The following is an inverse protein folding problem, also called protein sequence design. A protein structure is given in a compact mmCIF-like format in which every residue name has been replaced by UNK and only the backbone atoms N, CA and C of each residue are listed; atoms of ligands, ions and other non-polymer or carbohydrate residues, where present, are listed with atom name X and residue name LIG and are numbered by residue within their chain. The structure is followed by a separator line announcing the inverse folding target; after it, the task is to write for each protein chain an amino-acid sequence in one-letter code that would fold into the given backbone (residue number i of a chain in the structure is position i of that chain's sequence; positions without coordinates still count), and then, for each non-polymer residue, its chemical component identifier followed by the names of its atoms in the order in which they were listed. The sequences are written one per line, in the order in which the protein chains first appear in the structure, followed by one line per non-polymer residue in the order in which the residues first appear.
data_IF_938521639192
#
_entry.id   IF_938521639192
#
_cell.length_a   1.000
_cell.length_b   1.000
_cell.length_c   1.000
_cell.angle_alpha   90.00
_cell.angle_beta   90.00
_cell.angle_gamma   90.00
#
_symmetry.space_group_name_H-M   'P 1'
#
loop_
_entity.id
_entity.type
_entity.pdbx_description
1 polymer ?
#
# COMPACT_ATOMS: atom_id res chain seq x y z
N UNK A 1 -13.92 -25.45 12.92
CA UNK A 1 -12.16 -26.32 12.53
C UNK A 1 -12.22 -25.53 11.60
N UNK A 2 -10.95 -25.03 12.37
CA UNK A 2 -10.20 -23.59 11.94
C UNK A 2 -9.38 -24.54 10.59
N UNK A 3 -9.33 -23.60 9.47
CA UNK A 3 -8.17 -24.34 8.60
C UNK A 3 -6.83 -24.14 9.06
N UNK A 4 -6.08 -24.72 9.81
CA UNK A 4 -4.34 -24.65 9.80
C UNK A 4 -4.28 -24.63 8.05
N UNK A 5 -4.05 -23.29 7.58
CA UNK A 5 -2.72 -23.29 5.76
C UNK A 5 -1.72 -23.47 6.37
N UNK A 6 -0.83 -24.69 7.07
CA UNK A 6 0.65 -24.74 7.17
C UNK A 6 0.93 -24.75 5.22
N UNK A 7 1.97 -24.20 4.96
CA UNK A 7 2.90 -23.83 3.99
C UNK A 7 1.82 -23.84 2.49
N UNK A 8 2.73 -22.43 1.94
CA UNK A 8 1.47 -21.50 0.82
C UNK A 8 2.09 -22.64 -0.69
N UNK A 9 1.61 -23.12 -1.44
CA UNK A 9 0.87 -23.32 -2.32
C UNK A 9 0.89 -21.38 -3.36
N UNK A 10 2.00 -21.15 -3.90
CA UNK A 10 2.11 -19.92 -4.83
C UNK A 10 0.63 -19.68 -5.64
N UNK A 11 -0.31 -20.79 -5.41
CA UNK A 11 -1.57 -20.71 -6.00
C UNK A 11 -2.43 -20.41 -4.54
N UNK A 12 -2.26 -19.75 -3.62
CA UNK A 12 -3.11 -19.82 -2.65
C UNK A 12 -3.16 -18.26 -2.27
N UNK A 13 -4.24 -17.59 -2.17
CA UNK A 13 -4.06 -16.29 -1.43
C UNK A 13 -3.51 -16.23 -0.25
N UNK A 14 -2.98 -15.00 0.13
CA UNK A 14 -2.27 -14.87 1.45
C UNK A 14 -3.78 -14.55 2.64
N UNK A 15 -3.38 -15.45 3.16
CA UNK A 15 -4.66 -15.74 4.57
C UNK A 15 -5.03 -14.29 5.14
N UNK A 16 -5.46 -13.42 5.41
CA UNK A 16 -6.29 -12.46 6.24
C UNK A 16 -6.75 -12.50 7.57
N UNK A 17 -6.44 -12.91 8.63
CA UNK A 17 -7.30 -12.30 10.05
C UNK A 17 -7.89 -11.07 10.71
N UNK A 18 -7.14 -10.01 10.03
CA UNK A 18 -7.15 -8.42 10.64
C UNK A 18 -5.88 -8.39 10.65
N UNK A 19 -4.82 -8.62 10.71
CA UNK A 19 -3.56 -8.13 11.24
C UNK A 19 -3.09 -7.60 10.13
N UNK A 20 -2.30 -6.78 10.58
CA UNK A 20 -1.05 -6.14 9.50
C UNK A 20 -1.76 -5.89 8.22
N UNK A 21 -3.15 -5.18 7.83
CA UNK A 21 -3.80 -4.76 7.02
C UNK A 21 -3.43 -4.53 5.53
N UNK A 22 -1.79 -3.23 6.07
CA UNK A 22 -0.51 -2.70 4.73
C UNK A 22 -0.27 -4.08 4.29
N UNK A 23 0.53 -4.61 5.28
CA UNK A 23 1.44 -5.92 4.65
C UNK A 23 0.70 -6.91 4.06
N UNK A 24 -0.44 -7.35 3.92
CA UNK A 24 -1.17 -8.12 3.76
C UNK A 24 -1.89 -7.64 2.30
N UNK A 25 -2.28 -6.64 2.50
CA UNK A 25 -2.91 -5.46 1.08
C UNK A 25 -1.77 -5.93 -0.21
N UNK A 26 -0.64 -5.62 -0.18
CA UNK A 26 0.15 -5.35 -0.58
C UNK A 26 0.72 -7.05 -1.30
N UNK A 27 0.89 -8.43 -0.21
CA UNK A 27 0.77 -9.24 -0.61
C UNK A 27 0.02 -9.86 -1.65
N UNK A 28 -1.68 -9.43 -1.51
CA UNK A 28 -2.58 -9.92 -2.23
C UNK A 28 -2.94 -9.32 -3.49
N UNK A 29 -1.97 -7.83 -3.73
CA UNK A 29 -2.18 -7.38 -4.50
C UNK A 29 -1.24 -7.98 -5.60
N UNK A 30 0.24 -8.10 -5.26
CA UNK A 30 1.10 -8.90 -5.82
C UNK A 30 0.75 -10.44 -6.37
N UNK A 31 -0.26 -11.19 -5.26
CA UNK A 31 -0.42 -12.40 -5.87
C UNK A 31 -1.87 -12.74 -7.14
N UNK A 32 -2.67 -11.09 -6.25
CA UNK A 32 -4.18 -10.92 -7.69
C UNK A 32 -3.23 -11.19 -9.19
N UNK A 33 -2.09 -9.98 -8.89
CA UNK A 33 -1.68 -9.47 -10.22
C UNK A 33 -0.88 -10.67 -11.18
N UNK A 34 -0.09 -11.57 -10.66
CA UNK A 34 0.61 -13.04 -11.07
C UNK A 34 -0.41 -13.69 -11.16
N UNK A 35 -1.68 -14.23 -10.68
CA UNK A 35 -2.84 -14.86 -11.05
C UNK A 35 -3.02 -14.87 -12.26
N UNK A 36 -3.37 -13.60 -11.66
CA UNK A 36 -4.70 -13.00 -13.98
C UNK A 36 -4.51 -11.25 -13.70
N UNK A 37 -3.61 -10.77 -14.66
CA UNK A 37 -3.60 -9.28 -14.78
C UNK A 37 -5.49 -8.64 -14.90
N UNK A 38 -5.90 -9.36 -15.28
CA UNK A 38 -7.44 -9.04 -15.81
C UNK A 38 -8.45 -8.85 -14.74
N UNK A 39 -8.08 -9.93 -13.95
CA UNK A 39 -8.72 -9.99 -12.74
C UNK A 39 -8.44 -8.46 -11.21
N UNK A 40 -7.05 -8.44 -11.73
CA UNK A 40 -6.46 -7.47 -10.91
C UNK A 40 -7.03 -5.97 -10.75
N UNK A 41 -7.64 -5.59 -12.82
CA UNK A 41 -7.73 -4.72 -12.71
C UNK A 41 -9.09 -4.05 -11.82
N UNK A 42 -9.87 -5.14 -11.74
CA UNK A 42 -11.46 -4.78 -10.96
C UNK A 42 -10.99 -5.15 -9.14
N UNK A 43 -9.74 -4.53 -8.99
CA UNK A 43 -9.45 -3.77 -7.33
C UNK A 43 -9.83 -2.29 -7.47
N UNK A 44 -9.52 -1.89 -8.94
CA UNK A 44 -9.46 -0.30 -9.38
C UNK A 44 -10.55 0.11 -10.17
N UNK A 45 -11.07 -0.85 -10.82
CA UNK A 45 -12.02 -0.97 -12.03
C UNK A 45 -13.33 -1.29 -11.39
N UNK A 46 -14.37 -0.55 -11.22
CA UNK A 46 -15.69 -1.03 -10.96
C UNK A 46 -16.47 -1.98 -12.08
N UNK A 47 -16.95 -3.20 -11.40
CA UNK A 47 -18.03 -3.63 -12.63
C UNK A 47 -19.01 -3.16 -12.71
N UNK A 48 -19.75 -3.08 -14.29
CA UNK A 48 -20.86 -3.01 -14.30
C UNK A 48 -21.64 -3.56 -14.95
N UNK A 49 -23.45 -3.94 -14.38
CA UNK A 49 -23.98 -4.99 -14.73
C UNK A 49 -24.55 -4.73 -16.38
N UNK A 50 -24.11 -5.67 -16.85
CA UNK A 50 -24.52 -5.37 -18.44
C UNK A 50 -26.11 -5.10 -18.41
N UNK A 51 -26.73 -3.79 -19.03
CA UNK A 51 -28.30 -3.31 -19.20
C UNK A 51 -28.58 -3.14 -20.64
N UNK A 52 -29.58 -2.89 -21.19
CA UNK A 52 -30.21 -2.77 -22.66
C UNK A 52 -31.09 -1.71 -22.05
N UNK A 53 -31.49 -1.01 -23.37
CA UNK A 53 -32.80 0.30 -23.13
C UNK A 53 -33.45 -0.09 -23.99
N UNK A 54 -35.12 -0.48 -23.60
CA UNK A 54 -35.77 -0.67 -24.12
C UNK A 54 -36.96 0.71 -23.67
N UNK A 55 -37.44 1.00 -25.10
CA UNK A 55 -38.58 2.09 -24.50
C UNK A 55 -38.40 3.00 -23.73
N UNK A 56 -36.88 3.83 -23.95
CA UNK A 56 -36.34 4.59 -23.00
C UNK A 56 -36.11 4.02 -21.56
N UNK A 57 -36.61 3.11 -20.80
CA UNK A 57 -36.17 2.05 -19.88
C UNK A 57 -35.01 1.37 -19.72
N UNK A 58 -33.90 1.63 -18.79
CA UNK A 58 -32.77 1.16 -18.60
C UNK A 58 -33.22 -0.58 -18.21
N UNK A 59 -32.79 -1.58 -18.27
CA UNK A 59 -33.64 -2.78 -17.84
C UNK A 59 -31.60 -3.60 -17.75
N UNK A 60 -31.95 -4.66 -16.96
CA UNK A 60 -30.90 -5.59 -16.66
C UNK A 60 -30.59 -6.40 -18.17
N UNK A 61 -29.60 -6.89 -19.37
CA UNK A 61 -29.81 -7.07 -20.01
C UNK A 61 -29.96 -8.86 -19.86
N UNK A 62 -30.15 -9.88 -20.13
CA UNK A 62 -30.33 -11.09 -20.09
C UNK A 62 -28.99 -12.20 -20.55
N UNK A 63 -28.19 -12.88 -19.67
CA UNK A 63 -27.24 -13.52 -20.52
C UNK A 63 -26.85 -13.64 -21.49
N UNK A 64 -27.61 -14.21 -21.85
CA UNK A 64 -27.94 -14.73 -23.56
C UNK A 64 -27.47 -13.58 -24.40
N UNK A 65 -28.09 -12.22 -24.25
CA UNK A 65 -27.74 -11.06 -24.99
C UNK A 65 -26.08 -10.59 -24.99
N UNK A 66 -25.52 -11.14 -24.17
CA UNK A 66 -23.95 -10.85 -23.62
C UNK A 66 -22.94 -10.62 -24.45
N UNK A 67 -22.54 -9.52 -24.63
CA UNK A 67 -21.06 -9.80 -25.30
C UNK A 67 -20.17 -10.56 -25.29
N UNK A 68 -18.96 -10.79 -25.89
CA UNK A 68 -18.00 -11.39 -24.90
C UNK A 68 -17.03 -10.39 -24.33
N UNK A 69 -17.28 -9.39 -24.44
CA UNK A 69 -16.40 -8.21 -23.33
C UNK A 69 -17.07 -7.92 -22.27
N UNK A 70 -18.74 -8.14 -21.99
CA UNK A 70 -19.54 -7.98 -21.40
C UNK A 70 -19.36 -8.97 -20.34
N UNK A 71 -19.08 -10.58 -20.82
CA UNK A 71 -18.91 -11.86 -19.95
C UNK A 71 -17.77 -11.97 -19.85
N UNK A 72 -16.76 -10.98 -20.38
CA UNK A 72 -15.26 -11.29 -19.83
C UNK A 72 -14.93 -10.80 -18.59
N UNK A 73 -15.83 -9.40 -18.62
CA UNK A 73 -15.42 -8.40 -17.53
C UNK A 73 -16.36 -8.78 -16.02
N UNK A 74 -17.40 -9.27 -16.58
CA UNK A 74 -18.08 -10.45 -15.14
C UNK A 74 -17.32 -11.07 -14.80
N UNK A 75 -16.71 -11.97 -15.54
CA UNK A 75 -15.79 -13.23 -15.42
C UNK A 75 -14.76 -12.97 -14.05
N UNK A 76 -13.97 -11.69 -14.81
CA UNK A 76 -12.57 -11.13 -14.24
C UNK A 76 -13.34 -10.42 -12.96
N UNK A 77 -14.41 -10.13 -12.77
CA UNK A 77 -14.56 -9.69 -11.04
C UNK A 77 -15.15 -10.88 -10.59
N UNK A 78 -15.85 -11.38 -10.91
CA UNK A 78 -16.13 -12.78 -10.36
C UNK A 78 -14.46 -13.27 -9.42
N UNK A 79 -13.68 -13.69 -10.55
CA UNK A 79 -12.39 -13.99 -10.52
C UNK A 79 -11.46 -13.30 -8.97
N UNK A 80 -11.54 -11.77 -9.05
CA UNK A 80 -10.94 -11.18 -8.38
C UNK A 80 -11.77 -11.00 -7.19
N UNK A 81 -13.15 -11.30 -6.97
CA UNK A 81 -14.02 -11.07 -5.76
C UNK A 81 -13.64 -12.41 -5.00
N UNK A 82 -13.13 -13.58 -5.60
CA UNK A 82 -13.44 -14.98 -5.21
C UNK A 82 -11.81 -15.38 -4.81
N UNK A 83 -10.80 -14.33 -5.40
CA UNK A 83 -9.38 -14.40 -4.79
C UNK A 83 -9.71 -13.43 -3.59
N UNK A 84 -10.55 -12.55 -3.54
CA UNK A 84 -10.61 -11.64 -1.95
C UNK A 84 -11.19 -12.40 -0.96
N UNK A 85 -12.41 -13.53 -1.15
CA UNK A 85 -13.12 -13.94 -0.13
C UNK A 85 -12.40 -14.84 0.51
N UNK A 86 -11.63 -16.03 -0.80
CA UNK A 86 -10.46 -16.95 -0.12
C UNK A 86 -9.62 -16.74 1.09
N UNK A 87 -9.13 -15.74 1.01
CA UNK A 87 -8.35 -15.29 1.40
C UNK A 87 -8.64 -14.23 2.72
N UNK A 88 -9.60 -14.09 2.98
CA UNK A 88 -10.39 -13.62 4.63
C UNK A 88 -10.90 -15.01 5.48
N UNK A 89 -10.49 -14.33 6.22
CA UNK A 89 -11.20 -15.12 7.26
C UNK A 89 -12.74 -14.77 7.67
N UNK A 90 -13.57 -15.85 8.33
CA UNK A 90 -14.91 -15.60 8.61
C UNK A 90 -15.08 -14.51 9.20
N UNK A 91 -14.51 -13.41 9.86
CA UNK A 91 -14.90 -12.44 10.67
C UNK A 91 -14.71 -11.17 9.54
N UNK A 92 -13.59 -11.43 8.79
CA UNK A 92 -13.42 -10.08 7.45
C UNK A 92 -14.20 -10.53 6.53
N UNK A 93 -14.70 -11.65 6.24
CA UNK A 93 -15.46 -11.95 5.17
C UNK A 93 -16.72 -11.48 5.46
N UNK A 94 -17.15 -11.77 6.86
CA UNK A 94 -18.52 -10.91 7.00
C UNK A 94 -18.57 -9.42 6.85
N UNK A 95 -17.82 -8.40 6.64
CA UNK A 95 -17.84 -6.80 6.38
C UNK A 95 -18.26 -7.03 4.98
N UNK A 96 -17.42 -7.88 4.03
CA UNK A 96 -17.81 -7.66 2.34
C UNK A 96 -18.70 -8.91 1.59
N UNK A 97 -19.38 -10.20 2.71
CA UNK A 97 -20.12 -11.09 2.34
C UNK A 97 -21.03 -10.74 0.81
N UNK A 98 -22.05 -9.46 1.21
CA UNK A 98 -23.31 -8.95 0.40
C UNK A 98 -22.76 -8.08 -0.86
N UNK A 99 -21.30 -7.66 -0.99
CA UNK A 99 -21.12 -6.63 -2.06
C UNK A 99 -20.48 -7.90 -3.16
N UNK A 100 -21.40 -7.60 -4.34
CA UNK A 100 -21.02 -8.25 -5.18
C UNK A 100 -19.92 -7.92 -6.40
N UNK A 101 -19.48 -6.67 -6.34
CA UNK A 101 -18.67 -5.89 -7.02
C UNK A 101 -17.39 -6.01 -6.56
N UNK A 102 -15.84 -6.76 -6.87
CA UNK A 102 -14.44 -6.70 -6.19
C UNK A 102 -13.67 -5.28 -5.83
N UNK A 103 -14.15 -4.68 -6.59
CA UNK A 103 -13.57 -3.16 -6.32
C UNK A 103 -14.46 -2.78 -4.92
N UNK A 104 -15.91 -2.49 -5.04
CA UNK A 104 -16.74 -2.32 -3.86
C UNK A 104 -16.05 -3.21 -2.66
N UNK A 105 -15.78 -4.15 -2.74
CA UNK A 105 -15.19 -5.07 -1.46
C UNK A 105 -14.42 -4.84 -1.22
N UNK A 106 -13.08 -4.53 -1.99
CA UNK A 106 -11.74 -3.94 -1.82
C UNK A 106 -11.89 -2.78 -0.96
N UNK A 107 -12.51 -1.84 -1.59
CA UNK A 107 -12.74 -0.44 -0.95
C UNK A 107 -13.24 -0.35 0.73
N UNK A 108 -14.12 -1.60 1.00
CA UNK A 108 -15.06 -1.46 1.67
C UNK A 108 -13.63 -2.16 3.13
N UNK A 109 -13.05 -2.87 2.34
CA UNK A 109 -12.23 -3.70 3.54
C UNK A 109 -11.05 -3.08 3.84
N UNK A 110 -10.38 -1.43 2.86
CA UNK A 110 -9.87 -0.40 2.99
C UNK A 110 -9.84 0.34 4.10
N UNK A 111 -11.67 0.71 3.69
CA UNK A 111 -12.31 1.59 5.14
C UNK A 111 -12.19 1.09 6.54
N UNK A 112 -11.98 -0.37 6.76
CA UNK A 112 -12.33 -0.96 7.64
C UNK A 112 -10.99 -1.03 8.25
N UNK A 113 -9.95 -1.41 7.87
CA UNK A 113 -8.73 -1.11 8.23
C UNK A 113 -7.85 -0.30 8.67
N UNK A 114 -7.91 0.80 7.78
CA UNK A 114 -7.42 2.06 7.32
C UNK A 114 -8.13 3.09 7.77
N UNK A 115 -8.87 2.89 7.96
CA UNK A 115 -10.08 3.95 7.89
C UNK A 115 -10.35 4.66 6.73
N UNK A 116 -11.47 5.54 6.57
CA UNK A 116 -11.87 6.34 5.57
C UNK A 116 -10.48 7.58 4.99
N UNK A 117 -10.65 8.02 3.86
CA UNK A 117 -10.03 9.03 3.21
C UNK A 117 -9.69 10.32 4.33
N UNK A 118 -10.45 10.47 5.05
CA UNK A 118 -10.35 11.54 6.14
C UNK A 118 -8.87 11.28 6.99
N UNK A 119 -9.67 9.85 8.03
CA UNK A 119 -8.53 8.81 8.94
C UNK A 119 -7.55 8.90 8.12
N UNK A 120 -7.28 8.82 6.97
CA UNK A 120 -5.75 8.34 6.45
C UNK A 120 -5.11 9.71 6.08
N UNK A 121 -5.72 11.09 5.66
CA UNK A 121 -5.08 12.19 5.38
C UNK A 121 -4.73 12.84 6.86
N UNK A 122 -5.73 12.48 7.89
CA UNK A 122 -4.90 12.90 9.41
C UNK A 122 -3.71 12.10 9.48
N UNK A 123 -4.26 10.90 9.31
CA UNK A 123 -2.91 10.10 9.80
C UNK A 123 -0.95 10.74 8.97
N UNK A 124 -1.18 10.57 7.41
CA UNK A 124 -0.51 11.25 6.95
C UNK A 124 -0.11 12.35 7.42
N UNK A 125 -0.75 13.78 7.83
CA UNK A 125 -0.45 14.75 7.99
C UNK A 125 -0.04 14.76 9.45
N UNK A 126 0.00 13.54 10.08
CA UNK A 126 0.42 13.57 11.37
C UNK A 126 2.07 13.03 11.09
N UNK A 127 2.33 11.96 10.13
CA UNK A 127 3.66 11.47 9.64
C UNK A 127 4.56 12.81 9.20
N UNK A 128 3.89 13.14 8.36
CA UNK A 128 4.69 14.09 7.92
C UNK A 128 4.73 15.69 8.98
N UNK A 129 4.04 15.96 9.95
CA UNK A 129 4.83 16.71 10.93
C UNK A 129 5.51 15.89 11.65
N UNK A 130 5.48 14.36 12.00
CA UNK A 130 6.44 13.89 12.32
C UNK A 130 8.16 13.97 11.83
N UNK A 131 7.84 13.64 10.29
CA UNK A 131 9.29 14.09 9.43
C UNK A 131 9.67 16.04 9.69
N UNK A 132 9.20 16.33 9.59
CA UNK A 132 8.86 17.55 10.08
C UNK A 132 9.91 18.08 11.38
N UNK A 133 9.20 17.42 12.40
CA UNK A 133 10.15 17.90 13.85
C UNK A 133 11.19 16.98 13.74
N UNK A 134 11.55 15.85 12.91
CA UNK A 134 12.58 14.48 13.78
C UNK A 134 13.96 15.48 13.67
N UNK A 135 14.23 15.15 14.79
CA UNK A 135 15.45 15.55 14.93
C UNK A 135 16.77 14.49 15.49
N UNK A 136 17.97 14.46 15.36
CA UNK A 136 18.51 14.01 15.66
C UNK A 136 19.27 14.16 17.22
N UNK A 137 19.28 13.22 17.97
CA UNK A 137 19.67 13.67 19.93
C UNK A 137 21.12 13.71 19.76
N UNK A 138 22.01 14.55 20.77
CA UNK A 138 22.52 14.62 21.41
C UNK A 138 23.66 13.10 21.47
N UNK A 139 22.82 11.90 22.25
CA UNK A 139 23.21 10.80 22.29
C UNK A 139 23.20 9.70 21.57
N UNK A 140 22.07 10.20 20.36
CA UNK A 140 21.30 8.91 19.55
C UNK A 140 23.04 8.51 18.77
N UNK A 141 23.05 7.40 18.21
CA UNK A 141 23.77 6.63 16.82
C UNK A 141 23.15 6.77 15.48
N UNK A 142 23.95 7.44 14.53
CA UNK A 142 23.14 7.22 13.30
C UNK A 142 22.84 6.28 12.77
N UNK A 143 22.94 4.74 13.47
CA UNK A 143 22.23 3.54 13.19
C UNK A 143 20.73 3.96 13.91
N UNK A 144 20.35 4.03 14.99
CA UNK A 144 19.05 4.33 15.79
C UNK A 144 18.50 5.73 15.26
N UNK A 145 19.47 6.90 14.77
CA UNK A 145 18.62 8.33 13.81
C UNK A 145 17.93 7.61 12.43
N UNK A 146 18.60 7.03 11.96
CA UNK A 146 18.06 5.77 10.60
C UNK A 146 17.25 5.60 10.57
N UNK A 147 17.36 4.52 11.75
CA UNK A 147 15.85 3.31 12.14
C UNK A 147 14.69 4.40 11.96
N UNK A 148 14.89 5.57 12.64
CA UNK A 148 13.36 6.65 13.09
C UNK A 148 12.96 6.44 11.73
N UNK A 149 14.04 7.15 10.87
CA UNK A 149 14.08 8.20 9.36
C UNK A 149 13.45 6.87 8.71
N UNK A 150 13.96 5.85 8.51
CA UNK A 150 13.33 4.41 7.81
C UNK A 150 11.61 4.02 8.19
N UNK A 151 11.36 4.12 9.53
CA UNK A 151 9.87 4.10 9.59
C UNK A 151 8.72 5.28 9.45
N UNK A 152 9.56 6.15 9.97
CA UNK A 152 9.00 7.45 9.24
C UNK A 152 8.30 7.08 7.57
N UNK A 153 9.22 7.15 6.73
CA UNK A 153 9.34 7.02 5.43
C UNK A 153 8.53 5.91 4.99
N UNK A 154 8.66 4.57 5.16
CA UNK A 154 7.90 3.53 5.43
C UNK A 154 6.17 3.78 5.91
N UNK A 155 6.48 4.68 6.54
CA UNK A 155 4.94 4.76 6.97
C UNK A 155 3.78 5.99 5.85
N UNK A 156 4.65 6.91 5.73
CA UNK A 156 4.42 7.62 4.31
C UNK A 156 4.61 7.19 3.56
N UNK A 157 5.04 6.51 3.15
CA UNK A 157 4.73 5.09 1.67
C UNK A 157 3.60 4.43 1.70
N UNK A 158 3.29 3.66 3.24
CA UNK A 158 2.67 2.97 3.33
C UNK A 158 0.86 3.41 2.85
N UNK A 159 0.73 4.80 3.19
CA UNK A 159 -0.11 5.64 3.20
C UNK A 159 -0.53 6.62 1.91
N UNK A 160 0.45 5.43 0.82
CA UNK A 160 0.81 6.43 -0.28
C UNK A 160 0.80 7.72 -0.67
N UNK A 161 2.03 8.04 0.06
CA UNK A 161 2.43 9.42 -0.29
C UNK A 161 3.54 9.30 0.13
N UNK A 162 5.13 8.89 -0.79
CA UNK A 162 6.37 8.67 -0.38
C UNK A 162 6.95 9.89 -0.39
N UNK A 163 7.97 9.90 0.78
CA UNK A 163 8.51 11.48 0.69
C UNK A 163 9.57 11.45 -0.12
N UNK A 164 10.12 12.15 -0.72
CA UNK A 164 11.32 12.24 -2.17
C UNK A 164 12.34 11.86 -1.21
N UNK A 165 13.40 11.24 -1.87
CA UNK A 165 14.73 10.71 -1.15
C UNK A 165 15.66 11.82 -1.15
N UNK A 166 15.45 12.67 -2.07
CA UNK A 166 16.38 14.15 -2.12
C UNK A 166 15.91 14.76 -1.01
N UNK A 167 14.30 14.87 -0.64
CA UNK A 167 14.22 15.26 0.96
C UNK A 167 14.34 14.43 2.04
N UNK A 168 14.56 13.56 2.10
CA UNK A 168 14.96 12.72 3.54
C UNK A 168 16.33 12.82 3.80
N UNK A 169 17.49 12.93 2.21
CA UNK A 169 18.83 13.26 2.50
C UNK A 169 19.17 14.46 3.14
N UNK A 170 18.21 15.66 2.87
CA UNK A 170 18.28 16.94 2.99
C UNK A 170 17.90 17.38 4.90
N UNK A 171 17.19 16.39 5.22
CA UNK A 171 16.45 16.71 6.14
C UNK A 171 17.68 16.08 6.89
N UNK A 172 18.41 14.82 7.13
CA UNK A 172 19.00 14.30 7.70
C UNK A 172 20.63 15.42 8.08
N UNK A 173 21.02 15.21 6.83
CA UNK A 173 22.40 16.80 6.84
C UNK A 173 22.24 17.98 7.61
N UNK A 174 20.46 17.95 7.79
CA UNK A 174 20.03 20.00 8.21
C UNK A 174 19.92 19.71 9.89
N UNK A 175 19.81 18.57 10.50
CA UNK A 175 19.14 17.56 11.87
C UNK A 175 20.42 17.15 12.66
N UNK A 176 21.41 16.62 12.04
CA UNK A 176 22.72 16.12 12.46
C UNK A 176 23.13 17.17 13.59
N UNK A 177 23.53 16.50 15.09
CA UNK A 177 24.40 17.23 16.07
C UNK A 177 25.32 17.84 15.72
N UNK A 178 26.00 18.79 16.49
CA UNK A 178 27.15 19.69 16.30
C UNK A 178 28.38 18.61 16.74
N UNK A 179 28.29 17.60 16.78
CA UNK A 179 29.72 16.52 16.91
C UNK A 179 29.50 15.90 15.46
N UNK A 180 28.55 15.98 14.11
CA UNK A 180 28.74 15.61 13.73
C UNK A 180 28.98 16.85 12.35
N UNK A 181 29.35 18.13 12.43
CA UNK A 181 29.76 19.09 11.54
C UNK A 181 31.22 18.85 11.16
N UNK A 182 31.71 18.19 11.58
CA UNK A 182 33.17 17.72 10.48
C UNK A 182 33.28 16.78 9.39
N UNK A 183 31.72 15.93 9.42
CA UNK A 183 31.67 14.65 8.60
C UNK A 183 30.81 15.23 7.92
N UNK A 184 29.78 16.12 7.92
CA UNK A 184 28.64 16.79 7.42
C UNK A 184 29.65 17.83 6.27
N UNK A 185 30.37 18.73 6.81
CA UNK A 185 31.32 19.83 6.20
C UNK A 185 31.84 18.70 5.06
N UNK A 186 32.62 17.68 5.33
CA UNK A 186 33.64 17.02 4.60
C UNK A 186 32.43 16.24 3.35
N UNK A 187 31.53 15.46 3.65
CA UNK A 187 30.35 15.33 2.84
C UNK A 187 29.68 16.45 1.69
N UNK A 188 29.66 17.21 2.01
CA UNK A 188 29.17 18.73 1.40
C UNK A 188 30.10 19.12 0.48
N UNK A 189 30.93 18.86 0.60
CA UNK A 189 32.66 19.38 -0.14
C UNK A 189 33.04 18.56 -1.18
N UNK A 190 32.63 17.44 -1.31
CA UNK A 190 33.23 16.13 -2.10
C UNK A 190 31.61 15.37 -3.04
N UNK A 191 30.40 15.63 -2.56
CA UNK A 191 29.55 15.40 -3.00
C UNK A 191 28.40 16.64 -3.33
N UNK A 192 27.59 16.27 -4.66
CA UNK A 192 26.16 16.69 -5.06
C UNK A 192 25.41 16.36 -4.32
N UNK A 193 25.20 17.86 -3.26
CA UNK A 193 23.64 16.77 -2.15
C UNK A 193 22.03 16.20 -3.36
N UNK A 194 22.17 17.10 -4.71
CA UNK A 194 21.00 16.84 -5.27
C UNK A 194 21.00 14.93 -6.02
N UNK A 195 22.51 14.81 -6.09
CA UNK A 195 22.49 13.30 -6.33
C UNK A 195 22.87 11.93 -5.65
N UNK A 196 23.53 12.25 -4.23
CA UNK A 196 23.65 11.56 -3.28
C UNK A 196 22.69 10.62 -2.64
N UNK A 197 22.92 9.11 -2.91
CA UNK A 197 22.10 8.26 -2.51
C UNK A 197 21.88 7.91 -0.79
N UNK A 198 20.58 7.97 -0.75
CA UNK A 198 20.47 7.57 1.01
C UNK A 198 21.37 6.65 1.05
N UNK A 199 21.94 5.52 0.86
CA UNK A 199 22.17 4.43 1.66
C UNK A 199 23.09 4.93 1.64
N UNK A 200 24.24 5.69 0.61
CA UNK A 200 25.66 6.18 0.55
C UNK A 200 26.10 7.20 1.73
N UNK A 201 24.64 7.75 1.44
CA UNK A 201 24.60 9.18 2.41
C UNK A 201 25.00 8.44 4.28
N UNK A 202 24.04 7.54 4.38
CA UNK A 202 24.02 7.01 5.66
C UNK A 202 25.37 6.03 5.97
N UNK A 203 25.73 5.25 4.88
CA UNK A 203 27.07 4.79 5.02
C UNK A 203 28.59 5.50 5.32
N UNK A 204 28.68 6.94 4.42
CA UNK A 204 29.74 7.48 5.06
C UNK A 204 29.18 8.25 6.35
N UNK A 205 28.18 8.67 7.18
CA UNK A 205 27.91 9.44 8.46
C UNK A 205 28.53 8.38 9.89
N UNK A 206 28.12 6.85 8.87
CA UNK A 206 28.75 5.37 10.30
C UNK A 206 30.43 5.63 9.98
N UNK A 207 30.97 6.26 8.98
CA UNK A 207 32.95 5.53 9.03
C UNK A 207 33.47 6.34 8.72
N UNK A 208 33.05 7.99 8.28
CA UNK A 208 33.95 8.72 8.56
C UNK A 208 33.54 9.10 9.99
#
# INVERSE_FOLDING_TARGET
MERDRVAGSCNSPPYFDGNNYAAWREKFEIFLDALDEYASEYLTKEWVAPVKTVESNVVPKPRSEWTEAEVFAAYSNKKARNALVTALSSTQFSHIQHIPNAKQAWDKLRVVHEGDDQVRTLKLQMVLAQFEELRMSETESISEFYGRVEMITNEAMSLGQPIDELLVVQKILRVLPSRFRAKKTAIMEVQNLNEIKLGKLVGKLKTL
#
